data_IF_621310645535
#
_entry.id   IF_621310645535
#
_cell.length_a   1.000
_cell.length_b   1.000
_cell.length_c   1.000
_cell.angle_alpha   90.00
_cell.angle_beta   90.00
_cell.angle_gamma   90.00
#
_symmetry.space_group_name_H-M   'P 1'
#
loop_
_entity.id
_entity.type
_entity.pdbx_description
1 polymer ?
#
# COMPACT_ATOMS: atom_id res chain seq x y z
N UNK A 1 -31.08 -20.56 -24.40
CA UNK A 1 -31.22 -20.73 -23.09
C UNK A 1 -32.68 -19.60 -23.20
N UNK A 2 -33.69 -19.82 -22.33
CA UNK A 2 -34.22 -18.52 -21.97
C UNK A 2 -34.28 -17.37 -21.11
N UNK A 3 -33.71 -16.31 -21.58
CA UNK A 3 -33.32 -15.21 -20.76
C UNK A 3 -34.50 -15.28 -19.40
N UNK A 4 -33.86 -15.41 -18.29
CA UNK A 4 -34.93 -14.91 -16.96
C UNK A 4 -34.66 -13.59 -16.48
N UNK A 5 -35.81 -12.67 -15.92
CA UNK A 5 -35.80 -11.63 -15.46
C UNK A 5 -34.60 -11.38 -14.13
N UNK A 6 -33.98 -13.00 -13.41
CA UNK A 6 -32.80 -12.25 -12.61
C UNK A 6 -31.63 -12.71 -13.37
N UNK A 7 -31.59 -13.15 -14.52
CA UNK A 7 -30.48 -12.96 -15.78
C UNK A 7 -30.20 -11.14 -15.73
N UNK A 8 -31.07 -11.06 -16.15
CA UNK A 8 -31.27 -9.25 -16.94
C UNK A 8 -30.77 -8.19 -15.05
N UNK A 9 -31.49 -8.55 -14.61
CA UNK A 9 -31.40 -7.92 -12.99
C UNK A 9 -29.83 -8.05 -12.89
N UNK A 10 -29.13 -9.36 -12.66
CA UNK A 10 -28.13 -9.62 -12.40
C UNK A 10 -26.82 -8.65 -13.73
N UNK A 11 -26.91 -8.84 -14.80
CA UNK A 11 -26.23 -8.05 -15.28
C UNK A 11 -26.67 -6.57 -15.28
N UNK A 12 -27.70 -6.20 -14.87
CA UNK A 12 -27.77 -4.75 -14.62
C UNK A 12 -27.14 -4.21 -13.25
N UNK A 13 -26.85 -4.91 -12.24
CA UNK A 13 -26.33 -4.91 -11.24
C UNK A 13 -24.52 -4.94 -11.51
N UNK A 14 -24.40 -5.65 -12.31
CA UNK A 14 -22.99 -5.89 -13.03
C UNK A 14 -22.49 -4.60 -13.69
N UNK A 15 -23.29 -4.44 -14.45
CA UNK A 15 -22.65 -3.28 -15.25
C UNK A 15 -23.40 -1.67 -14.97
N UNK A 16 -24.49 -1.19 -14.43
CA UNK A 16 -24.81 -0.19 -14.16
C UNK A 16 -26.09 0.21 -15.48
N UNK A 17 -25.91 -0.42 -16.18
CA UNK A 17 -27.28 -0.30 -17.56
C UNK A 17 -28.43 -0.11 -17.45
N UNK A 18 -29.19 0.50 -18.30
CA UNK A 18 -30.85 0.45 -18.17
C UNK A 18 -31.33 -0.97 -18.28
N UNK A 19 -32.33 -1.78 -17.83
CA UNK A 19 -33.04 -2.87 -17.96
C UNK A 19 -32.81 -3.58 -19.01
N UNK A 20 -33.81 -2.48 -19.53
CA UNK A 20 -33.72 -2.93 -21.48
C UNK A 20 -32.79 -3.22 -22.43
N UNK A 21 -31.43 -2.33 -21.74
CA UNK A 21 -30.41 -2.22 -22.47
C UNK A 21 -29.95 -3.65 -22.08
N UNK A 22 -29.70 -4.02 -20.25
CA UNK A 22 -29.23 -5.19 -20.27
C UNK A 22 -29.67 -6.61 -20.93
N UNK A 23 -31.65 -6.44 -21.05
CA UNK A 23 -32.15 -7.85 -22.12
C UNK A 23 -31.69 -7.79 -23.23
N UNK A 24 -31.55 -6.48 -23.99
CA UNK A 24 -31.15 -6.63 -25.40
C UNK A 24 -29.78 -6.92 -25.61
N UNK A 25 -29.01 -6.75 -24.74
CA UNK A 25 -27.63 -7.61 -24.90
C UNK A 25 -27.49 -8.81 -24.30
N UNK A 26 -28.56 -9.06 -23.56
CA UNK A 26 -28.06 -10.62 -23.15
C UNK A 26 -28.73 -11.07 -24.31
N UNK A 27 -30.11 -11.25 -25.07
CA UNK A 27 -30.43 -11.34 -26.25
C UNK A 27 -29.45 -11.46 -27.42
N UNK A 28 -29.02 -10.62 -27.74
CA UNK A 28 -27.12 -11.21 -28.51
C UNK A 28 -26.79 -11.67 -27.94
N UNK A 29 -26.27 -11.79 -26.67
CA UNK A 29 -25.62 -12.35 -26.56
C UNK A 29 -25.86 -14.27 -26.47
N UNK A 30 -26.94 -14.39 -26.70
CA UNK A 30 -27.49 -15.39 -26.56
C UNK A 30 -27.89 -16.36 -25.03
N UNK A 31 -27.59 -15.13 -23.89
CA UNK A 31 -27.61 -15.69 -22.75
C UNK A 31 -26.13 -15.61 -21.99
N UNK A 32 -25.17 -15.48 -22.80
CA UNK A 32 -23.51 -15.07 -22.48
C UNK A 32 -23.49 -13.85 -21.69
N UNK A 33 -23.58 -13.95 -20.16
CA UNK A 33 -23.04 -12.55 -19.22
C UNK A 33 -22.01 -11.93 -19.69
N UNK A 34 -20.68 -12.51 -19.95
CA UNK A 34 -19.53 -11.96 -20.47
C UNK A 34 -19.71 -11.07 -22.04
N UNK A 35 -20.55 -11.58 -23.07
CA UNK A 35 -20.42 -10.99 -24.36
C UNK A 35 -21.43 -10.31 -24.23
N UNK A 36 -22.76 -10.28 -23.24
CA UNK A 36 -23.38 -9.71 -23.13
C UNK A 36 -23.07 -8.07 -22.37
N UNK A 37 -21.69 -8.23 -21.66
CA UNK A 37 -21.23 -7.07 -21.10
C UNK A 37 -20.41 -6.40 -22.46
N UNK A 38 -19.94 -7.18 -23.24
CA UNK A 38 -19.16 -6.93 -24.01
C UNK A 38 -20.16 -5.61 -25.35
N UNK A 39 -21.00 -6.55 -25.72
CA UNK A 39 -22.35 -5.73 -26.13
C UNK A 39 -22.44 -4.44 -25.98
N UNK A 40 -22.91 -4.29 -24.35
CA UNK A 40 -23.39 -2.66 -23.83
C UNK A 40 -21.88 -1.95 -23.68
N UNK A 41 -21.09 -2.18 -23.46
CA UNK A 41 -19.45 -1.44 -23.91
C UNK A 41 -19.55 -0.77 -25.45
N UNK A 42 -19.42 -1.70 -26.18
CA UNK A 42 -19.27 -1.50 -28.18
C UNK A 42 -20.36 -0.22 -28.23
N UNK A 43 -21.61 -0.25 -27.59
CA UNK A 43 -22.77 0.60 -27.76
C UNK A 43 -22.92 1.62 -26.96
N UNK A 44 -21.75 2.04 -26.24
CA UNK A 44 -21.91 2.91 -25.24
C UNK A 44 -22.19 3.41 -23.67
N UNK A 45 -23.17 2.04 -23.52
CA UNK A 45 -24.43 2.30 -23.22
C UNK A 45 -24.24 2.08 -21.16
N UNK A 46 -23.00 1.45 -21.17
CA UNK A 46 -22.35 1.57 -19.67
C UNK A 46 -20.85 2.27 -20.19
N UNK A 47 -20.85 3.23 -18.34
CA UNK A 47 -19.52 3.57 -18.58
C UNK A 47 -19.12 3.48 -16.91
N UNK A 48 -17.75 2.48 -17.65
CA UNK A 48 -16.76 1.53 -16.94
C UNK A 48 -17.44 0.28 -16.74
N UNK A 49 -17.36 -1.14 -17.32
CA UNK A 49 -17.60 -2.04 -16.29
C UNK A 49 -16.32 -2.22 -15.51
N UNK A 50 -16.83 -2.90 -14.44
CA UNK A 50 -15.93 -3.66 -13.02
C UNK A 50 -14.50 -4.40 -13.46
N UNK A 51 -13.73 -2.88 -13.13
CA UNK A 51 -12.26 -3.25 -13.47
C UNK A 51 -11.74 -4.15 -12.41
N UNK A 52 -12.52 -5.26 -11.74
CA UNK A 52 -11.89 -6.28 -10.75
C UNK A 52 -10.22 -6.68 -10.99
N UNK A 53 -10.37 -7.16 -12.53
CA UNK A 53 -8.73 -7.98 -12.41
C UNK A 53 -7.68 -6.75 -13.35
N UNK A 54 -7.58 -5.47 -13.31
CA UNK A 54 -6.94 -4.72 -13.59
C UNK A 54 -5.95 -4.37 -12.03
N UNK A 55 -4.73 -4.49 -11.84
CA UNK A 55 -3.91 -4.41 -11.00
C UNK A 55 -3.50 -2.91 -10.64
N UNK A 56 -4.17 -2.28 -9.96
CA UNK A 56 -3.76 -0.78 -9.23
C UNK A 56 -2.72 -0.44 -8.53
N UNK A 57 -1.36 -0.97 -9.11
CA UNK A 57 0.10 -0.68 -8.23
C UNK A 57 0.44 0.73 -8.54
N UNK A 58 0.06 1.56 -8.84
CA UNK A 58 0.59 2.85 -9.15
C UNK A 58 -0.39 3.50 -7.83
N UNK A 59 -0.24 4.78 -7.89
CA UNK A 59 -0.93 5.98 -7.17
C UNK A 59 -0.42 6.61 -6.09
N UNK A 60 -0.40 7.16 -4.96
CA UNK A 60 0.39 7.60 -3.76
C UNK A 60 -0.09 7.47 -2.37
N UNK A 61 1.01 7.33 -1.50
CA UNK A 61 0.85 7.27 -0.47
C UNK A 61 1.01 9.16 0.28
N UNK A 62 0.13 9.00 1.15
CA UNK A 62 0.22 10.01 2.24
C UNK A 62 0.34 10.19 3.40
N UNK A 63 0.56 10.82 4.36
CA UNK A 63 0.73 11.17 5.65
C UNK A 63 0.63 12.73 6.17
N UNK A 64 -1.00 12.66 7.07
CA UNK A 64 -0.94 13.91 7.66
C UNK A 64 -1.09 14.34 9.07
N UNK A 65 -0.50 15.14 9.81
CA UNK A 65 -0.82 15.23 11.49
C UNK A 65 -1.40 16.51 11.46
N UNK A 66 -2.31 16.50 12.37
CA UNK A 66 -3.12 17.49 12.41
C UNK A 66 -3.89 17.25 14.33
N UNK A 67 -3.24 18.11 15.14
CA UNK A 67 -3.56 18.40 16.65
C UNK A 67 -2.50 17.06 17.26
N UNK A 68 -3.70 16.36 17.84
CA UNK A 68 -3.16 15.10 18.81
C UNK A 68 -3.13 13.91 17.69
N UNK A 69 -4.10 14.23 16.38
CA UNK A 69 -4.19 12.31 15.52
C UNK A 69 -3.23 13.19 14.49
N UNK A 70 -2.71 11.37 14.08
CA UNK A 70 -2.01 11.68 12.47
C UNK A 70 -2.61 10.75 12.20
N UNK A 71 -2.64 10.49 10.82
CA UNK A 71 -3.04 9.22 9.76
C UNK A 71 -1.76 9.18 9.19
N UNK A 72 -2.05 7.94 8.18
CA UNK A 72 -1.49 7.69 7.10
C UNK A 72 -2.05 6.80 6.03
N UNK A 73 -2.23 7.16 4.99
CA UNK A 73 -3.15 6.03 4.12
C UNK A 73 -2.19 5.47 2.64
N UNK A 74 -2.83 4.92 2.02
CA UNK A 74 -2.28 4.42 0.34
C UNK A 74 -3.47 4.30 -0.48
N UNK A 75 -3.41 5.31 -1.69
CA UNK A 75 -4.76 5.27 -2.26
C UNK A 75 -4.10 5.21 -4.09
N UNK A 76 -4.61 3.95 -4.27
CA UNK A 76 -3.96 3.13 -5.71
C UNK A 76 -4.76 3.75 -6.87
N UNK A 77 -3.84 3.84 -8.05
CA UNK A 77 -4.47 3.87 -9.30
C UNK A 77 -4.20 2.74 -10.35
N UNK A 78 -4.35 2.13 -11.63
CA UNK A 78 -4.42 1.53 -12.42
C UNK A 78 -2.78 2.23 -13.28
N UNK A 79 -2.97 3.42 -13.61
CA UNK A 79 -1.54 4.37 -14.04
C UNK A 79 -0.67 5.30 -12.99
N UNK A 80 0.28 5.52 -13.50
CA UNK A 80 0.98 6.59 -12.61
C UNK A 80 0.20 7.81 -13.89
N UNK A 81 0.30 7.61 -14.89
CA UNK A 81 -0.59 9.16 -15.41
C UNK A 81 -1.58 9.75 -14.14
N UNK A 82 -2.85 8.68 -14.14
CA UNK A 82 -3.53 8.78 -13.35
C UNK A 82 -3.28 9.57 -12.17
N UNK A 83 -2.11 9.05 -11.32
CA UNK A 83 -1.41 9.18 -9.88
C UNK A 83 -1.24 10.71 -10.00
N UNK A 84 -0.75 10.86 -11.08
CA UNK A 84 0.35 12.62 -11.17
C UNK A 84 -0.87 13.84 -11.78
N UNK A 85 -2.15 13.49 -11.54
CA UNK A 85 -2.84 14.32 -11.88
C UNK A 85 -4.05 15.14 -11.15
N UNK A 86 -4.25 16.29 -10.89
CA UNK A 86 -5.13 17.18 -9.86
C UNK A 86 -5.87 16.48 -9.14
N UNK A 87 -6.86 15.63 -10.16
CA UNK A 87 -8.17 14.97 -9.40
C UNK A 87 -7.72 13.97 -8.15
N UNK A 88 -6.49 13.44 -8.88
CA UNK A 88 -6.40 11.87 -7.64
C UNK A 88 -5.22 12.90 -6.84
N UNK A 89 -4.87 13.87 -6.61
CA UNK A 89 -3.96 14.50 -5.47
C UNK A 89 -4.84 14.83 -4.58
N UNK A 90 -5.81 15.68 -5.23
CA UNK A 90 -7.01 16.29 -4.10
C UNK A 90 -8.08 14.99 -3.81
N UNK A 91 -8.21 14.13 -4.37
CA UNK A 91 -8.75 13.03 -3.72
C UNK A 91 -8.17 12.40 -2.96
N UNK A 92 -6.57 12.12 -3.06
CA UNK A 92 -5.56 11.97 -1.14
C UNK A 92 -5.46 13.02 -0.45
N UNK A 93 -5.57 13.79 -0.73
CA UNK A 93 -6.17 15.03 0.29
C UNK A 93 -6.99 14.82 0.83
N UNK A 94 -8.19 15.08 0.07
CA UNK A 94 -9.31 14.52 0.99
C UNK A 94 -9.50 13.41 1.72
N UNK A 95 -8.89 12.38 1.14
CA UNK A 95 -8.75 11.00 2.17
C UNK A 95 -8.06 11.50 3.36
N UNK A 96 -7.14 12.32 3.44
CA UNK A 96 -6.40 12.37 4.87
C UNK A 96 -7.47 13.41 5.33
N UNK A 97 -7.73 14.33 5.08
CA UNK A 97 -8.76 15.10 5.70
C UNK A 97 -9.96 14.86 6.10
N UNK A 98 -10.75 13.80 5.63
CA UNK A 98 -11.69 12.47 5.94
C UNK A 98 -11.08 12.25 7.05
N UNK A 99 -10.09 11.09 7.03
CA UNK A 99 -9.78 10.17 8.12
C UNK A 99 -9.08 11.17 9.37
N UNK A 100 -8.83 12.27 9.39
CA UNK A 100 -8.31 12.85 10.47
C UNK A 100 -9.78 13.21 11.40
N UNK A 101 -10.55 14.14 10.25
CA UNK A 101 -12.04 13.95 10.98
C UNK A 101 -13.10 13.19 11.72
N UNK A 102 -12.84 11.89 10.99
CA UNK A 102 -14.20 10.51 11.02
C UNK A 102 -13.51 9.52 11.86
N UNK A 103 -11.47 9.41 11.60
CA UNK A 103 -11.22 8.42 12.71
C UNK A 103 -11.73 7.16 12.47
N UNK A 104 -11.90 6.71 11.30
CA UNK A 104 -12.88 5.21 11.01
C UNK A 104 -11.40 3.91 11.45
N UNK A 105 -11.83 3.26 12.09
CA UNK A 105 -11.24 2.10 12.22
C UNK A 105 -10.69 1.25 11.13
N UNK A 106 -11.36 1.24 9.80
CA UNK A 106 -10.73 0.37 8.55
C UNK A 106 -10.98 1.26 7.20
N UNK A 107 -10.43 0.15 6.67
CA UNK A 107 -10.90 0.68 5.32
C UNK A 107 -12.20 0.85 4.93
N UNK A 108 -12.88 -0.30 4.94
CA UNK A 108 -14.21 -0.48 5.06
C UNK A 108 -15.05 0.37 5.58
N UNK A 109 -14.98 1.30 6.80
CA UNK A 109 -15.90 2.19 7.29
C UNK A 109 -15.03 3.26 6.83
N UNK A 110 -13.79 3.29 6.66
CA UNK A 110 -13.63 5.09 5.68
C UNK A 110 -14.36 4.81 4.58
N UNK A 111 -14.47 3.90 3.76
CA UNK A 111 -15.12 4.19 2.29
C UNK A 111 -16.61 4.05 2.43
N UNK A 112 -17.04 4.00 3.49
CA UNK A 112 -18.76 4.58 3.62
C UNK A 112 -18.76 5.93 3.45
N UNK A 113 -17.67 7.06 3.80
CA UNK A 113 -18.34 8.15 3.87
C UNK A 113 -17.32 8.59 2.60
N UNK A 114 -16.06 7.89 2.04
CA UNK A 114 -15.40 8.20 0.98
C UNK A 114 -15.94 8.02 -0.59
N UNK A 115 -16.90 7.14 -0.54
CA UNK A 115 -17.51 5.74 -1.44
C UNK A 115 -18.12 7.20 -3.07
N UNK A 116 -18.76 8.30 -2.62
CA UNK A 116 -18.80 9.28 -3.43
C UNK A 116 -18.12 9.92 -4.21
N UNK A 117 -16.96 10.39 -3.57
CA UNK A 117 -16.03 11.13 -4.28
C UNK A 117 -14.92 9.88 -4.52
N UNK A 118 -14.96 9.19 -4.14
CA UNK A 118 -14.00 7.82 -5.28
C UNK A 118 -14.90 7.56 -6.77
N UNK A 119 -16.07 7.62 -6.64
CA UNK A 119 -17.15 7.93 -7.86
C UNK A 119 -17.04 8.82 -8.89
N UNK A 120 -17.07 9.74 -8.25
CA UNK A 120 -16.70 11.33 -8.73
C UNK A 120 -15.14 11.31 -9.32
N UNK A 121 -14.38 11.08 -8.79
CA UNK A 121 -12.52 11.11 -9.34
C UNK A 121 -12.54 9.61 -10.24
N UNK A 122 -13.39 8.46 -9.94
CA UNK A 122 -13.19 7.20 -11.14
C UNK A 122 -13.81 8.27 -12.23
N UNK A 123 -15.14 8.60 -12.27
CA UNK A 123 -15.58 9.24 -13.80
C UNK A 123 -15.04 10.48 -14.29
N UNK A 124 -14.02 10.76 -13.40
CA UNK A 124 -13.05 12.22 -14.08
C UNK A 124 -12.05 11.29 -14.75
N UNK A 125 -11.06 10.58 -14.58
CA UNK A 125 -9.79 10.55 -14.33
C UNK A 125 -10.07 8.73 -15.44
N UNK A 126 -11.39 8.17 -15.46
CA UNK A 126 -11.44 6.80 -15.98
C UNK A 126 -10.12 5.82 -15.72
N UNK A 127 -10.25 5.67 -14.50
CA UNK A 127 -9.20 4.63 -14.20
C UNK A 127 -9.75 4.04 -12.88
N UNK A 128 -9.66 2.61 -12.53
CA UNK A 128 -10.05 2.02 -10.97
C UNK A 128 -9.27 2.80 -10.00
N UNK A 129 -9.75 3.30 -9.11
CA UNK A 129 -8.88 3.81 -7.99
C UNK A 129 -8.99 2.81 -6.80
N UNK A 130 -8.28 2.88 -5.53
CA UNK A 130 -8.50 1.98 -4.17
C UNK A 130 -8.31 2.42 -3.30
N UNK A 131 -9.25 3.03 -2.22
CA UNK A 131 -7.88 2.85 -1.10
C UNK A 131 -7.91 1.76 -0.38
N UNK A 132 -6.36 1.58 -0.04
CA UNK A 132 -5.78 0.21 -0.09
C UNK A 132 -5.48 -0.07 1.54
N UNK A 133 -5.13 0.73 1.97
CA UNK A 133 -4.26 0.72 3.61
C UNK A 133 -5.04 2.35 4.42
N UNK A 134 -4.94 2.55 5.50
CA UNK A 134 -4.85 2.97 6.11
C UNK A 134 -4.56 3.19 7.60
N UNK A 135 -4.10 3.90 8.33
CA UNK A 135 -4.32 3.89 10.29
C UNK A 135 -4.06 5.45 10.72
N UNK A 136 -4.92 5.22 11.32
CA UNK A 136 -5.37 6.50 12.20
C UNK A 136 -5.09 6.32 13.89
N UNK A 137 -4.12 7.42 13.93
CA UNK A 137 -3.39 7.40 15.35
C UNK A 137 -3.91 8.35 16.08
N UNK A 138 -4.22 8.48 17.60
CA UNK A 138 -4.37 9.44 18.22
C UNK A 138 -3.00 9.40 19.42
N UNK A 139 -2.38 10.16 19.80
CA UNK A 139 -1.32 10.84 20.81
C UNK A 139 -1.68 10.67 22.45
N UNK A 140 -0.67 10.37 22.69
CA UNK A 140 -1.11 10.80 24.35
C UNK A 140 0.03 12.73 24.16
N UNK A 141 -0.42 12.88 25.47
CA UNK A 141 0.50 14.45 26.13
C UNK A 141 1.43 14.15 26.39
N UNK A 142 2.67 12.68 26.01
CA UNK A 142 4.16 12.35 26.15
C UNK A 142 4.31 12.30 24.92
N UNK A 143 3.81 11.76 23.93
CA UNK A 143 4.05 11.85 22.56
C UNK A 143 4.08 12.76 21.81
N UNK A 144 4.60 12.62 20.30
CA UNK A 144 5.33 13.53 19.48
C UNK A 144 5.25 12.40 17.69
N UNK A 145 4.34 12.85 17.13
CA UNK A 145 4.58 12.47 15.78
C UNK A 145 5.57 13.08 14.88
N UNK A 146 6.00 12.17 14.27
CA UNK A 146 7.34 12.14 13.16
C UNK A 146 6.52 11.63 11.61
N UNK A 147 6.49 12.88 11.07
CA UNK A 147 5.46 12.88 9.48
C UNK A 147 6.50 13.14 8.30
N UNK A 148 6.52 12.33 7.60
CA UNK A 148 7.70 12.41 6.55
C UNK A 148 7.13 11.69 4.91
N UNK A 149 6.88 12.96 4.34
CA UNK A 149 6.63 12.25 2.87
C UNK A 149 8.00 12.09 1.80
N UNK A 150 8.23 11.29 0.78
CA UNK A 150 8.85 11.45 0.24
C UNK A 150 8.28 10.75 -1.04
N UNK A 151 9.63 11.55 -2.28
CA UNK A 151 9.32 11.38 -3.26
C UNK A 151 7.77 11.87 -3.78
N UNK A 152 7.40 12.94 -3.58
CA UNK A 152 6.15 13.41 -3.56
C UNK A 152 5.02 11.98 -3.27
N UNK A 153 5.35 11.56 -2.66
CA UNK A 153 4.63 10.80 -2.17
C UNK A 153 4.33 8.80 -2.92
N UNK A 154 5.31 8.41 -2.99
CA UNK A 154 5.54 7.37 -3.11
C UNK A 154 6.27 6.54 -1.97
N UNK A 155 6.64 7.28 -0.71
CA UNK A 155 6.63 6.74 0.09
C UNK A 155 6.01 7.71 1.06
N UNK A 156 5.45 7.47 2.19
CA UNK A 156 5.03 7.99 3.29
C UNK A 156 5.22 7.48 4.78
N UNK A 157 5.95 7.96 5.78
CA UNK A 157 6.25 7.56 7.03
C UNK A 157 5.95 8.21 8.13
N UNK A 158 4.87 7.45 9.15
CA UNK A 158 4.39 8.48 10.31
C UNK A 158 5.42 7.58 11.68
N UNK A 159 5.92 8.27 12.32
CA UNK A 159 6.43 7.94 13.82
C UNK A 159 5.56 8.30 14.75
N UNK A 160 5.57 7.28 15.75
CA UNK A 160 5.27 7.97 16.88
C UNK A 160 5.98 7.68 17.91
N UNK A 161 6.86 8.81 18.62
CA UNK A 161 7.66 9.10 19.57
C UNK A 161 7.17 9.29 20.94
N UNK A 162 7.07 8.65 21.81
CA UNK A 162 7.18 8.97 23.29
C UNK A 162 8.82 9.45 23.95
N UNK A 163 8.15 10.76 24.77
CA UNK A 163 9.13 11.69 25.27
C UNK A 163 9.99 12.47 23.67
N UNK A 164 11.06 13.04 23.83
CA UNK A 164 11.65 13.78 23.01
C UNK A 164 11.39 14.78 22.29
N UNK A 165 11.56 15.16 21.28
CA UNK A 165 10.66 15.84 20.65
C UNK A 165 10.71 15.47 19.20
N UNK A 166 9.38 16.78 18.59
CA UNK A 166 8.56 17.12 16.74
C UNK A 166 9.99 16.78 16.44
N UNK A 167 11.45 17.25 15.97
CA UNK A 167 12.22 17.59 15.34
C UNK A 167 12.96 15.97 15.79
N UNK A 168 13.25 15.26 16.31
CA UNK A 168 13.67 13.99 16.64
C UNK A 168 12.93 12.91 15.76
N UNK A 169 10.98 12.96 15.95
CA UNK A 169 10.59 12.05 15.97
C UNK A 169 10.62 12.11 13.96
N UNK A 170 10.45 12.98 13.46
CA UNK A 170 10.63 13.52 12.04
C UNK A 170 11.93 13.23 11.67
N UNK A 171 13.14 13.66 12.03
CA UNK A 171 14.48 12.67 11.50
C UNK A 171 14.37 10.93 11.60
N UNK A 172 13.89 10.74 12.63
CA UNK A 172 13.51 9.26 12.96
C UNK A 172 12.45 8.63 11.39
N UNK A 173 11.68 9.50 11.13
CA UNK A 173 10.48 8.97 9.75
C UNK A 173 11.55 9.19 8.35
N UNK A 174 12.12 10.37 8.37
CA UNK A 174 13.38 10.65 7.62
C UNK A 174 13.97 9.13 7.07
N UNK A 175 14.64 9.03 8.08
CA UNK A 175 15.73 7.62 8.68
C UNK A 175 14.88 6.44 7.69
N UNK A 176 13.80 6.05 8.63
CA UNK A 176 12.92 4.94 8.12
C UNK A 176 12.51 5.33 6.75
N UNK A 177 12.44 6.24 5.82
CA UNK A 177 11.56 6.26 4.71
C UNK A 177 12.67 5.88 3.68
N UNK A 178 14.14 6.50 3.87
CA UNK A 178 15.25 5.78 3.08
C UNK A 178 15.73 4.56 3.52
N UNK A 179 15.73 3.62 4.58
CA UNK A 179 16.12 2.25 5.01
C UNK A 179 15.30 1.72 4.67
N UNK A 180 13.99 1.99 4.89
CA UNK A 180 13.08 0.86 4.67
C UNK A 180 12.51 -0.35 5.59
N UNK A 181 13.03 -0.19 6.73
CA UNK A 181 12.72 -1.10 8.35
C UNK A 181 11.19 -1.57 8.11
N UNK A 182 11.14 -2.94 8.62
CA UNK A 182 10.41 -3.57 8.31
C UNK A 182 9.26 -3.91 9.71
N UNK A 183 10.33 -4.15 10.79
CA UNK A 183 10.15 -3.91 12.16
C UNK A 183 10.28 -3.05 12.90
N UNK A 184 10.07 -2.79 13.86
CA UNK A 184 10.68 -1.96 14.89
C UNK A 184 11.76 -2.36 15.80
N UNK A 185 12.06 -3.80 15.79
CA UNK A 185 12.78 -4.04 17.13
C UNK A 185 12.84 -5.44 17.01
N UNK A 186 14.03 -6.57 17.68
CA UNK A 186 13.95 -7.72 17.25
C UNK A 186 12.68 -8.80 17.59
N UNK A 187 12.28 -8.36 18.48
CA UNK A 187 10.98 -9.04 19.43
C UNK A 187 9.95 -8.36 18.41
N UNK A 188 9.72 -8.23 17.27
CA UNK A 188 8.66 -7.57 16.30
C UNK A 188 8.99 -8.72 14.91
N UNK A 189 10.13 -9.35 14.73
CA UNK A 189 10.75 -10.53 13.51
C UNK A 189 10.16 -11.76 14.30
N UNK A 190 8.84 -12.41 13.27
CA UNK A 190 8.44 -13.78 12.84
C UNK A 190 9.72 -14.70 13.22
N UNK A 191 9.50 -15.91 14.09
CA UNK A 191 10.46 -16.93 14.53
C UNK A 191 10.58 -17.62 12.88
N UNK A 192 9.56 -17.87 12.41
CA UNK A 192 9.81 -18.41 10.82
C UNK A 192 10.37 -17.86 9.82
N UNK A 193 10.17 -16.42 9.43
CA UNK A 193 11.28 -15.96 9.04
C UNK A 193 12.70 -15.97 9.58
N UNK A 194 13.27 -15.55 10.95
CA UNK A 194 14.58 -16.18 11.49
C UNK A 194 14.72 -17.29 11.53
N UNK A 195 14.44 -18.45 11.56
CA UNK A 195 14.53 -19.80 10.96
C UNK A 195 15.16 -20.33 9.59
N UNK A 196 14.28 -19.50 8.74
CA UNK A 196 14.32 -19.28 7.20
C UNK A 196 15.73 -18.64 6.79
N UNK A 197 16.09 -17.93 7.16
CA UNK A 197 16.77 -17.04 7.54
C UNK A 197 18.26 -17.38 7.67
N UNK A 198 18.07 -18.38 9.17
CA UNK A 198 19.22 -18.92 9.39
C UNK A 198 19.25 -20.10 9.06
N UNK A 199 18.56 -21.02 8.27
CA UNK A 199 18.72 -22.21 6.97
C UNK A 199 19.38 -21.87 6.12
N UNK A 200 18.63 -21.00 5.29
CA UNK A 200 19.63 -20.56 4.01
C UNK A 200 21.10 -20.18 4.16
N UNK A 201 21.23 -19.24 5.33
CA UNK A 201 22.38 -18.65 5.44
C UNK A 201 23.72 -19.67 5.76
N UNK A 202 22.53 -20.91 6.79
CA UNK A 202 23.97 -22.48 7.17
C UNK A 202 24.12 -22.49 5.73
N UNK A 203 23.45 -23.08 5.09
CA UNK A 203 23.21 -24.26 3.89
C UNK A 203 24.29 -23.23 2.88
N UNK A 204 24.24 -21.81 2.25
CA UNK A 204 25.31 -20.95 1.85
C UNK A 204 26.58 -21.79 2.11
N UNK A 205 26.71 -21.46 3.58
CA UNK A 205 28.57 -21.40 4.23
C UNK A 205 28.56 -23.12 3.65
N UNK A 206 27.79 -24.54 4.63
CA UNK A 206 27.96 -25.54 3.83
C UNK A 206 28.63 -25.60 2.34
N UNK A 207 27.57 -25.50 1.88
CA UNK A 207 28.12 -25.27 0.52
C UNK A 207 29.35 -24.47 -0.38
N UNK A 208 30.04 -23.29 0.45
CA UNK A 208 31.26 -23.45 0.66
C UNK A 208 32.57 -24.18 1.18
N UNK A 209 31.96 -25.03 2.08
CA UNK A 209 32.77 -25.90 2.34
C UNK A 209 33.30 -25.62 3.66
N UNK A 210 32.68 -25.01 4.45
CA UNK A 210 32.95 -24.38 5.83
C UNK A 210 32.46 -25.20 7.17
N UNK A 211 33.21 -25.52 7.69
CA UNK A 211 33.38 -26.38 9.14
C UNK A 211 32.27 -26.22 10.03
N UNK A 212 30.90 -26.96 10.19
CA UNK A 212 29.84 -26.89 11.23
C UNK A 212 30.04 -25.92 12.68
N UNK A 213 31.30 -25.86 13.71
CA UNK A 213 31.45 -25.37 14.05
C UNK A 213 31.86 -23.92 14.04
N UNK A 214 32.27 -23.72 12.72
CA UNK A 214 32.88 -21.81 11.89
C UNK A 214 31.23 -21.37 11.46
N UNK A 215 30.59 -22.00 10.84
CA UNK A 215 29.41 -21.78 10.50
C UNK A 215 28.07 -21.12 11.88
N UNK A 216 28.50 -21.81 12.84
CA UNK A 216 27.48 -21.14 13.86
C UNK A 216 27.76 -19.93 14.23
N UNK A 217 28.92 -18.90 14.36
CA UNK A 217 29.43 -17.85 14.67
C UNK A 217 29.03 -16.86 13.39
N UNK A 218 29.36 -17.47 11.90
CA UNK A 218 29.42 -16.66 10.66
C UNK A 218 27.61 -16.25 10.56
N UNK A 219 26.88 -17.32 11.03
CA UNK A 219 25.47 -17.35 11.10
C UNK A 219 24.97 -16.24 12.47
N UNK A 220 25.31 -16.54 13.03
CA UNK A 220 25.69 -15.44 14.01
C UNK A 220 25.22 -13.71 13.48
N UNK A 221 26.35 -13.51 13.35
CA UNK A 221 26.90 -12.05 12.30
C UNK A 221 26.03 -11.97 11.46
N UNK A 222 26.03 -12.91 10.52
CA UNK A 222 24.72 -12.61 9.41
C UNK A 222 23.51 -13.00 9.99
N UNK A 223 23.09 -12.91 11.12
CA UNK A 223 21.74 -12.42 11.40
C UNK A 223 21.72 -11.13 12.34
N UNK A 224 22.72 -10.71 13.58
CA UNK A 224 22.55 -8.79 13.66
C UNK A 224 22.70 -8.54 12.25
N UNK A 225 23.40 -8.88 11.33
CA UNK A 225 23.33 -8.34 9.92
C UNK A 225 21.88 -7.87 9.63
N UNK A 226 21.59 -8.85 9.42
CA UNK A 226 20.09 -8.70 9.01
C UNK A 226 19.14 -8.11 9.72
N UNK A 227 19.28 -8.36 11.05
CA UNK A 227 18.33 -7.37 12.02
C UNK A 227 18.76 -5.78 12.25
N UNK A 228 19.80 -5.66 11.70
CA UNK A 228 20.56 -4.61 11.38
C UNK A 228 20.02 -3.53 10.14
N UNK A 229 19.65 -4.23 8.91
CA UNK A 229 19.06 -4.09 8.09
C UNK A 229 17.30 -3.96 7.97
N UNK A 230 16.62 -4.82 9.24
CA UNK A 230 15.10 -4.67 8.93
C UNK A 230 14.47 -4.46 10.19
N UNK A 231 14.99 -4.02 11.25
CA UNK A 231 14.73 -3.77 12.56
C UNK A 231 15.29 -1.89 12.67
N UNK A 232 14.18 -1.23 12.59
CA UNK A 232 14.26 0.30 12.81
C UNK A 232 15.25 0.68 14.01
N UNK A 233 15.20 -0.13 15.14
CA UNK A 233 16.63 -0.07 16.77
C UNK A 233 18.15 -0.45 16.04
N UNK A 234 18.13 -0.92 15.01
CA UNK A 234 19.31 -2.00 15.01
C UNK A 234 19.87 -0.78 13.64
N UNK A 235 19.01 -0.29 12.86
CA UNK A 235 19.72 0.64 11.65
C UNK A 235 20.98 1.69 12.31
N UNK A 236 21.59 1.76 11.66
CA UNK A 236 22.76 3.10 11.95
C UNK A 236 22.06 4.33 11.52
N UNK A 237 22.54 5.19 12.65
CA UNK A 237 21.31 6.79 11.78
C UNK A 237 22.27 6.94 10.39
N UNK A 238 21.62 7.58 9.38
CA UNK A 238 21.53 8.25 8.48
C UNK A 238 22.67 9.57 8.18
N UNK A 239 22.84 10.12 9.72
CA UNK A 239 23.20 11.02 9.85
C UNK A 239 24.73 10.89 10.65
N UNK A 240 24.85 9.98 11.36
CA UNK A 240 25.75 9.90 12.23
C UNK A 240 25.72 8.48 12.59
N UNK A 241 26.65 7.41 11.91
CA UNK A 241 26.55 6.03 11.56
C UNK A 241 27.15 5.43 12.99
N UNK A 242 27.46 6.45 14.15
CA UNK A 242 28.10 5.78 15.38
C UNK A 242 27.03 5.06 16.03
N UNK A 243 26.18 5.92 16.18
CA UNK A 243 24.85 5.88 16.75
C UNK A 243 23.60 5.03 15.92
N UNK A 244 22.88 3.63 16.28
CA UNK A 244 21.49 2.98 16.04
C UNK A 244 20.34 4.21 16.10
N UNK A 245 19.57 4.05 15.94
CA UNK A 245 18.47 4.75 15.92
C UNK A 245 17.65 4.38 17.12
N UNK A 246 17.94 2.80 17.87
CA UNK A 246 17.44 2.64 19.32
C UNK A 246 18.29 3.48 20.21
N UNK A 247 19.63 4.01 20.23
CA UNK A 247 20.67 4.62 20.85
C UNK A 247 20.40 5.81 20.83
N UNK A 248 20.00 6.35 19.41
CA UNK A 248 19.67 8.08 19.52
C UNK A 248 18.35 8.33 20.34
N UNK A 249 17.04 7.72 20.32
CA UNK A 249 16.18 7.99 21.19
C UNK A 249 16.86 7.79 22.77
N UNK A 250 16.72 6.82 22.69
CA UNK A 250 17.26 6.58 24.22
C UNK A 250 18.44 7.92 24.99
N UNK A 251 19.61 8.30 24.30
CA UNK A 251 20.03 9.05 24.30
C UNK A 251 19.12 10.76 24.87
N UNK A 252 18.54 10.71 24.09
CA UNK A 252 17.11 12.18 23.97
C UNK A 252 16.24 12.29 24.42
N UNK A 253 16.39 10.59 25.67
CA UNK A 253 15.15 10.24 27.02
C UNK A 253 13.83 9.88 26.06
N UNK A 254 13.72 9.51 24.77
CA UNK A 254 12.95 9.41 23.68
C UNK A 254 12.73 7.67 23.77
N UNK A 255 11.09 7.34 23.61
CA UNK A 255 11.09 6.07 23.16
C UNK A 255 10.39 5.31 21.06
N UNK A 256 10.74 5.23 20.50
CA UNK A 256 9.76 4.74 19.34
C UNK A 256 8.92 3.96 20.33
N UNK A 257 7.46 4.20 19.91
CA UNK A 257 6.19 3.50 20.14
C UNK A 257 6.12 2.67 19.09
N UNK A 258 5.84 3.66 18.15
CA UNK A 258 5.31 2.95 16.67
C UNK A 258 5.72 3.36 15.53
N UNK A 259 6.12 2.84 14.46
CA UNK A 259 5.98 3.50 12.98
C UNK A 259 5.25 2.81 12.12
N UNK A 260 4.60 3.48 10.57
CA UNK A 260 4.35 3.34 9.68
C UNK A 260 5.01 3.65 8.03
N UNK A 261 5.38 2.89 7.55
CA UNK A 261 6.08 3.14 6.16
C UNK A 261 4.99 2.59 5.61
N UNK A 262 5.21 3.51 4.26
CA UNK A 262 3.78 3.41 3.49
C UNK A 262 4.56 3.28 2.12
N UNK A 263 5.07 2.27 1.33
CA UNK A 263 5.57 2.38 -0.11
C UNK A 263 4.62 1.90 -1.27
N UNK A 264 4.75 2.49 -1.81
CA UNK A 264 3.44 2.63 -2.94
C UNK A 264 3.75 1.20 -3.87
N UNK A 265 2.54 0.10 -4.19
CA UNK A 265 2.42 -0.85 -4.48
C UNK A 265 3.12 -2.03 -3.54
N UNK A 266 3.92 -1.60 -2.40
CA UNK A 266 4.54 -2.61 -1.57
C UNK A 266 3.94 -3.85 -1.23
N UNK A 267 4.70 -4.94 -1.90
CA UNK A 267 3.49 -6.19 -2.11
C UNK A 267 2.72 -6.42 -2.97
N UNK A 268 2.73 -5.63 -4.18
CA UNK A 268 1.60 -5.52 -5.15
C UNK A 268 2.63 -6.65 -6.26
N UNK A 269 2.34 -7.80 -7.01
CA UNK A 269 3.30 -7.92 -7.97
C UNK A 269 2.86 -8.09 -9.44
N UNK A 270 3.53 -6.39 -9.75
CA UNK A 270 3.20 -5.80 -10.88
C UNK A 270 3.26 -6.78 -12.20
N UNK A 271 1.94 -7.34 -13.06
CA UNK A 271 2.19 -7.87 -14.10
C UNK A 271 3.07 -6.75 -15.63
N UNK A 272 4.56 -7.56 -15.57
CA UNK A 272 5.43 -6.86 -16.62
C UNK A 272 4.61 -7.56 -17.92
N UNK A 273 4.05 -6.86 -18.39
CA UNK A 273 3.48 -6.84 -20.38
C UNK A 273 4.69 -6.58 -20.99
N UNK A 274 4.86 -7.45 -21.72
CA UNK A 274 6.21 -7.04 -23.04
C UNK A 274 5.29 -6.35 -23.95
N UNK A 275 5.43 -5.26 -24.71
CA UNK A 275 4.50 -3.92 -24.80
C UNK A 275 4.29 -5.17 -26.67
N UNK A 276 5.45 -5.49 -26.99
CA UNK A 276 5.46 -6.26 -28.17
C UNK A 276 4.75 -7.51 -28.64
N UNK A 277 4.61 -8.19 -27.42
CA UNK A 277 3.97 -9.26 -26.85
C UNK A 277 2.70 -8.76 -26.89
N UNK A 278 2.02 -8.17 -26.18
CA UNK A 278 0.69 -6.78 -26.16
C UNK A 278 0.37 -6.72 -27.70
N UNK A 279 0.97 -6.25 -28.70
CA UNK A 279 0.91 -5.78 -29.90
C UNK A 279 0.42 -6.74 -30.85
N UNK A 280 1.69 -8.25 -30.79
CA UNK A 280 1.50 -9.36 -31.65
C UNK A 280 -0.13 -10.06 -31.11
N UNK A 281 -0.28 -10.41 -29.65
CA UNK A 281 -1.38 -10.51 -29.78
C UNK A 281 -2.78 -9.68 -30.05
N UNK A 282 -2.94 -9.06 -30.35
CA UNK A 282 -3.88 -7.79 -30.82
C UNK A 282 -3.88 -8.33 -32.47
N UNK A 283 -2.95 -8.41 -32.40
CA UNK A 283 -3.12 -8.74 -34.38
C UNK A 283 -3.47 -9.71 -34.99
N UNK A 284 -3.83 -10.60 -34.13
CA UNK A 284 -4.06 -12.47 -34.61
C UNK A 284 -5.79 -12.06 -33.63
#
# INVERSE_FOLDING_TARGET
MAITIQDISKLREMTGAGMMDCKKALDEANGDTDKATEILRKKGVIKAAKRGDKIAAEGLTVVKVQNDVAVIAEVNSESDFAAKSDDFKNLVSFVADYLIENKPASVEEAMKGLQDKFSETVSKIGEKLNLRRIAVINKSAEENFGAYVHMGGKISVLVVLEGGSEDLAREIAMHAAATGPRYLNREEVDGSVLEKEQEIASEQLRAQGKPENIIVNIVKGKMDKFYSEVCLFEQPFIKDEEKTIGQLAETAGAKVKLFWRYELGDGITKKSCDFATEVAEQMK
#
